data_IF_574949929533
#
_entry.id   IF_574949929533
#
_cell.length_a   1.000
_cell.length_b   1.000
_cell.length_c   1.000
_cell.angle_alpha   90.00
_cell.angle_beta   90.00
_cell.angle_gamma   90.00
#
_symmetry.space_group_name_H-M   'P 1'
#
loop_
_entity.id
_entity.type
_entity.pdbx_description
1 polymer ?
#
# COMPACT_ATOMS: atom_id res chain seq x y z
N UNK A 1 19.55 18.55 15.10
CA UNK A 1 19.22 17.27 13.26
C UNK A 1 18.16 18.51 13.77
N UNK A 2 18.33 18.47 11.69
CA UNK A 2 17.26 19.27 11.05
C UNK A 2 15.96 18.01 11.30
N UNK A 3 14.95 18.72 11.96
CA UNK A 3 13.53 17.11 11.78
C UNK A 3 12.99 17.15 10.16
N UNK A 4 13.15 16.09 9.71
CA UNK A 4 12.81 16.16 8.57
C UNK A 4 10.85 16.45 8.73
N UNK A 5 10.35 16.73 7.40
CA UNK A 5 9.13 16.17 7.11
C UNK A 5 8.33 15.31 6.43
N UNK A 6 7.20 14.57 6.36
CA UNK A 6 7.11 13.34 5.92
C UNK A 6 7.49 13.14 4.11
N UNK A 7 8.12 14.45 2.93
CA UNK A 7 7.66 14.29 1.83
C UNK A 7 9.32 14.32 2.28
N UNK A 8 10.18 14.96 3.12
CA UNK A 8 11.75 14.38 3.00
C UNK A 8 11.91 13.52 3.65
N UNK A 9 11.26 12.67 3.99
CA UNK A 9 11.29 11.08 4.51
C UNK A 9 11.48 10.28 3.53
N UNK A 10 10.18 10.38 2.95
CA UNK A 10 10.09 9.39 1.34
C UNK A 10 11.13 9.83 0.84
N UNK A 11 11.44 11.16 0.07
CA UNK A 11 12.51 11.42 -0.91
C UNK A 11 13.50 10.53 -0.16
N UNK A 12 14.07 10.81 0.92
CA UNK A 12 15.22 9.82 1.32
C UNK A 12 14.87 8.33 1.44
N UNK A 13 13.95 7.63 1.66
CA UNK A 13 14.08 6.38 1.48
C UNK A 13 13.99 5.72 0.29
N UNK A 14 13.28 6.69 -1.05
CA UNK A 14 13.28 6.33 -2.36
C UNK A 14 14.81 6.38 -2.91
N UNK A 15 15.47 7.46 -2.34
CA UNK A 15 16.81 7.72 -2.55
C UNK A 15 17.56 6.44 -2.57
N UNK A 16 17.33 5.62 -1.90
CA UNK A 16 18.38 4.55 -1.27
C UNK A 16 17.67 3.36 -2.39
N UNK A 17 16.41 3.08 -2.70
CA UNK A 17 16.06 1.87 -3.72
C UNK A 17 16.17 2.35 -4.99
N UNK A 18 16.84 1.73 -5.61
CA UNK A 18 17.59 1.90 -6.74
C UNK A 18 16.70 0.60 -7.91
N UNK A 19 14.99 0.68 -7.75
CA UNK A 19 13.91 0.15 -8.88
C UNK A 19 13.76 0.63 -9.86
N UNK A 20 13.97 -0.01 -11.42
CA UNK A 20 13.35 1.07 -12.13
C UNK A 20 12.17 1.15 -12.28
N UNK A 21 10.88 -0.01 -11.55
CA UNK A 21 9.70 0.19 -11.22
C UNK A 21 9.43 1.05 -10.13
N UNK A 22 9.68 1.36 -9.67
CA UNK A 22 10.01 2.32 -8.26
C UNK A 22 9.89 3.99 -9.17
N UNK A 23 10.52 3.94 -10.24
CA UNK A 23 10.93 5.30 -10.78
C UNK A 23 9.74 5.64 -11.42
N UNK A 24 8.72 4.74 -12.12
CA UNK A 24 7.52 4.79 -12.72
C UNK A 24 6.12 5.27 -12.17
N UNK A 25 6.40 4.41 -10.75
CA UNK A 25 4.98 4.66 -9.52
C UNK A 25 5.39 5.53 -8.88
N UNK A 26 6.58 6.41 -8.69
CA UNK A 26 6.86 7.00 -7.26
C UNK A 26 5.47 8.35 -6.84
N UNK A 27 5.75 8.16 -5.95
CA UNK A 27 4.52 9.44 -5.51
C UNK A 27 3.21 9.13 -6.13
N UNK A 28 3.03 7.91 -6.70
CA UNK A 28 1.64 7.23 -6.58
C UNK A 28 0.93 6.52 -5.77
N UNK A 29 -0.83 6.45 -5.92
CA UNK A 29 -1.67 5.87 -4.07
C UNK A 29 -1.18 4.60 -4.73
N UNK A 30 -0.84 3.88 -5.34
CA UNK A 30 -0.20 2.03 -5.59
C UNK A 30 0.96 2.29 -6.06
N UNK A 31 1.80 0.63 -5.61
CA UNK A 31 2.51 0.18 -6.34
C UNK A 31 2.17 -0.92 -7.56
N UNK A 32 2.85 -0.52 -8.56
CA UNK A 32 2.28 -1.76 -9.60
C UNK A 32 3.95 -2.81 -9.09
N UNK A 33 4.18 -4.16 -9.67
CA UNK A 33 5.58 -5.04 -9.25
C UNK A 33 4.67 -6.28 -10.54
N UNK A 34 5.35 -6.29 -11.23
CA UNK A 34 5.45 -7.39 -12.64
C UNK A 34 5.84 -8.25 -11.82
N UNK A 35 4.86 -9.45 -11.61
CA UNK A 35 5.49 -10.72 -11.70
C UNK A 35 6.26 -11.52 -12.42
N UNK A 36 7.65 -11.82 -12.13
CA UNK A 36 8.60 -12.31 -13.72
C UNK A 36 8.16 -13.68 -13.98
N UNK A 37 8.16 -13.67 -15.27
CA UNK A 37 7.48 -15.58 -16.01
C UNK A 37 7.92 -16.81 -15.59
N UNK A 38 9.15 -16.72 -14.68
CA UNK A 38 8.84 -18.28 -14.01
C UNK A 38 8.16 -18.35 -12.76
N UNK A 39 7.59 -17.67 -12.59
CA UNK A 39 6.17 -18.03 -11.63
C UNK A 39 4.87 -18.59 -12.72
N UNK A 40 4.86 -17.98 -13.73
CA UNK A 40 3.29 -18.08 -14.34
C UNK A 40 3.70 -19.22 -15.37
N UNK A 41 4.86 -19.74 -15.83
CA UNK A 41 5.05 -20.96 -16.03
C UNK A 41 4.03 -22.29 -15.52
N UNK A 42 3.95 -21.86 -14.44
CA UNK A 42 3.20 -23.29 -13.27
C UNK A 42 1.84 -23.01 -13.82
N UNK A 43 1.21 -21.82 -13.79
CA UNK A 43 -0.05 -20.90 -14.34
C UNK A 43 -0.41 -21.81 -15.32
N UNK A 44 0.01 -22.07 -16.71
CA UNK A 44 -0.36 -22.37 -17.96
C UNK A 44 -0.70 -20.46 -18.67
N UNK A 45 -0.25 -19.46 -18.46
CA UNK A 45 -0.77 -18.17 -18.62
C UNK A 45 0.40 -17.41 -19.75
N UNK A 46 0.09 -16.93 -21.15
CA UNK A 46 1.07 -16.35 -21.75
C UNK A 46 1.04 -14.67 -21.27
N UNK A 47 0.45 -14.38 -19.86
CA UNK A 47 0.54 -13.05 -20.22
C UNK A 47 1.31 -12.59 -18.97
N UNK A 48 1.67 -11.38 -18.75
CA UNK A 48 2.56 -10.88 -17.58
C UNK A 48 1.41 -10.71 -16.84
N UNK A 49 1.78 -11.20 -15.44
CA UNK A 49 0.89 -11.35 -14.35
C UNK A 49 1.16 -9.63 -13.38
N UNK A 50 0.59 -9.04 -13.34
CA UNK A 50 0.94 -7.44 -12.38
C UNK A 50 0.24 -7.58 -10.98
N UNK A 51 0.78 -7.58 -10.22
CA UNK A 51 0.21 -7.20 -8.58
C UNK A 51 0.72 -5.97 -8.33
N UNK A 52 -0.50 -5.48 -7.68
CA UNK A 52 -0.69 -4.57 -7.15
C UNK A 52 -1.10 -3.86 -5.25
N UNK A 53 0.17 -3.22 -5.58
CA UNK A 53 0.32 -3.40 -3.99
C UNK A 53 -0.28 -1.61 -3.18
N UNK A 54 -0.65 -1.55 -2.12
CA UNK A 54 -1.09 -0.47 -1.30
C UNK A 54 -1.44 -1.04 0.60
N UNK A 55 -0.66 -0.02 1.11
CA UNK A 55 -0.33 -0.35 2.51
C UNK A 55 -0.48 1.15 3.18
N UNK A 56 -1.56 1.20 4.41
CA UNK A 56 -1.75 1.99 4.96
C UNK A 56 -1.98 1.84 6.32
N UNK A 57 -1.71 2.63 7.25
CA UNK A 57 -1.72 2.32 9.05
C UNK A 57 -2.70 3.09 9.32
N UNK A 58 -3.51 2.56 10.58
CA UNK A 58 -5.01 3.70 11.23
C UNK A 58 -3.96 3.45 12.58
N UNK A 59 -3.61 4.48 13.32
CA UNK A 59 -3.35 4.82 14.79
C UNK A 59 -4.04 5.18 15.75
N UNK A 60 -4.35 4.51 16.71
CA UNK A 60 -5.50 5.21 18.02
C UNK A 60 -5.78 6.70 18.28
N UNK A 61 -4.22 6.63 18.40
CA UNK A 61 -3.71 7.95 19.17
C UNK A 61 -4.56 9.00 18.08
N UNK A 62 -4.48 8.73 16.57
CA UNK A 62 -4.06 10.25 15.46
C UNK A 62 -5.50 10.04 14.80
N UNK A 63 -6.32 8.55 14.79
CA UNK A 63 -6.91 8.49 13.24
C UNK A 63 -8.42 8.04 14.17
N UNK A 64 -8.42 7.96 15.30
CA UNK A 64 -9.59 7.35 16.03
C UNK A 64 -10.75 7.99 17.24
N UNK A 65 -11.77 8.23 17.05
CA UNK A 65 -12.46 9.58 17.71
C UNK A 65 -12.68 8.87 19.15
N UNK A 66 -12.76 9.46 19.95
CA UNK A 66 -13.32 8.58 21.11
C UNK A 66 -15.03 8.16 21.31
N UNK A 67 -15.95 8.52 20.42
CA UNK A 67 -17.15 7.89 19.63
C UNK A 67 -16.93 6.81 18.79
N UNK A 68 -15.61 6.49 18.07
CA UNK A 68 -15.44 5.28 17.37
C UNK A 68 -15.95 4.08 18.19
N UNK A 69 -16.94 3.29 17.78
CA UNK A 69 -17.06 1.95 17.72
C UNK A 69 -16.09 1.21 17.10
N UNK A 70 -15.81 -0.53 17.73
CA UNK A 70 -14.63 -1.28 17.26
C UNK A 70 -14.59 -1.77 15.47
N UNK A 71 -15.94 -1.49 15.06
CA UNK A 71 -16.58 -1.89 13.76
C UNK A 71 -16.40 -0.73 12.93
N UNK A 72 -16.44 0.18 13.58
CA UNK A 72 -16.19 1.47 12.42
C UNK A 72 -14.59 1.89 12.54
N UNK A 73 -13.77 1.56 13.41
CA UNK A 73 -11.97 1.26 13.34
C UNK A 73 -11.90 0.69 12.15
N UNK A 74 -12.05 -0.58 12.57
CA UNK A 74 -12.01 -1.75 11.96
C UNK A 74 -12.47 -1.33 10.33
N UNK A 75 -13.60 -0.67 9.80
CA UNK A 75 -13.90 -0.43 8.72
C UNK A 75 -13.11 0.25 8.24
N UNK A 76 -12.80 1.58 8.98
CA UNK A 76 -11.82 2.71 8.04
C UNK A 76 -10.84 2.36 7.92
N UNK A 77 -9.77 1.51 8.72
CA UNK A 77 -8.49 0.38 8.47
C UNK A 77 -8.52 0.01 7.38
N UNK A 78 -9.60 -0.79 6.85
CA UNK A 78 -9.67 -1.46 5.74
C UNK A 78 -9.94 -0.56 4.27
N UNK A 79 -10.55 0.54 4.30
CA UNK A 79 -11.68 1.25 3.26
C UNK A 79 -10.49 2.31 3.05
N UNK A 80 -9.51 2.54 4.08
CA UNK A 80 -8.43 3.63 3.32
C UNK A 80 -7.49 3.09 2.39
N UNK A 81 -7.39 1.70 2.26
CA UNK A 81 -6.73 1.07 1.40
C UNK A 81 -7.15 1.17 -0.14
N UNK A 82 -8.66 0.10 0.17
CA UNK A 82 -9.03 -0.03 -0.16
C UNK A 82 -9.81 1.18 -1.17
N UNK A 83 -9.83 2.58 -0.96
CA UNK A 83 -10.26 4.25 -1.45
C UNK A 83 -8.58 4.36 -2.46
N UNK A 84 -7.74 3.72 -2.06
CA UNK A 84 -6.28 4.10 -3.04
C UNK A 84 -6.23 2.84 -4.62
N UNK A 85 -7.07 1.65 -4.07
CA UNK A 85 -6.92 1.43 -5.33
C UNK A 85 -8.23 1.47 -6.04
N UNK A 86 -9.64 1.92 -5.42
CA UNK A 86 -10.78 2.59 -6.58
C UNK A 86 -10.50 3.83 -7.11
N UNK A 87 -9.34 4.70 -6.43
CA UNK A 87 -8.98 5.84 -7.39
C UNK A 87 -8.15 5.48 -8.55
N UNK A 88 -7.61 4.14 -8.73
CA UNK A 88 -6.71 4.03 -9.87
C UNK A 88 -7.72 3.05 -10.36
N UNK A 89 -9.06 3.14 -10.13
CA UNK A 89 -9.61 2.19 -10.84
C UNK A 89 -9.74 0.33 -10.96
N UNK A 90 -8.70 0.08 -9.89
CA UNK A 90 -8.42 -0.79 -9.55
C UNK A 90 -8.83 -2.30 -8.20
N UNK A 91 -9.52 -3.06 -8.59
CA UNK A 91 -10.22 -4.13 -8.10
C UNK A 91 -9.22 -4.77 -6.74
N UNK A 92 -9.45 -4.28 -5.68
CA UNK A 92 -8.78 -5.48 -4.51
C UNK A 92 -9.35 -6.72 -4.78
N UNK A 93 -8.14 -7.71 -3.98
CA UNK A 93 -8.90 -8.80 -3.92
C UNK A 93 -8.11 -9.86 -2.44
N UNK A 94 -7.21 -9.25 -2.45
CA UNK A 94 -6.88 -9.70 -0.97
C UNK A 94 -5.85 -8.51 0.11
N UNK A 95 -5.92 -8.99 1.24
CA UNK A 95 -5.44 -8.43 2.37
C UNK A 95 -4.69 -8.56 3.42
N UNK A 96 -3.71 -8.17 3.68
CA UNK A 96 -2.56 -8.36 4.81
C UNK A 96 -3.42 -7.20 6.13
N UNK A 97 -3.64 -8.29 7.33
CA UNK A 97 -3.31 -7.37 8.21
C UNK A 97 -2.32 -7.80 9.25
N UNK A 98 -1.60 -6.56 9.77
CA UNK A 98 -0.68 -6.40 10.71
C UNK A 98 -2.07 -5.67 12.06
N UNK A 99 -1.85 -5.98 13.22
CA UNK A 99 -2.25 -5.47 14.24
C UNK A 99 -1.46 -5.29 15.44
N UNK A 100 -0.88 -4.57 16.10
CA UNK A 100 -0.53 -4.08 17.49
C UNK A 100 -1.35 -4.29 18.51
N UNK A 101 -1.51 -4.87 19.36
CA UNK A 101 -2.11 -4.95 20.49
C UNK A 101 -1.57 -4.39 21.59
N UNK A 102 -2.16 -3.63 22.85
CA UNK A 102 -1.13 -3.41 23.99
C UNK A 102 -0.46 -4.66 24.65
#
# INVERSE_FOLDING_TARGET
>A
MKRLNEREIIDLFTSYINDPLLDKVKGDDVVIVPLKYDMIKRINKTGTINIVLKSDMLIESTDVTGIMKPLQIARKSIIACVSDFAAKGIRPYACLISIGIP
#
